data_IF_968315073622
#
_entry.id   IF_968315073622
#
_cell.length_a   1.000
_cell.length_b   1.000
_cell.length_c   1.000
_cell.angle_alpha   90.00
_cell.angle_beta   90.00
_cell.angle_gamma   90.00
#
_symmetry.space_group_name_H-M   'P 1'
#
loop_
_entity.id
_entity.type
_entity.pdbx_description
1 polymer ?
#
# COMPACT_ATOMS: atom_id res chain seq x y z
N UNK A 1 -10.10 12.63 0.10
CA UNK A 1 -10.24 11.28 -0.88
C UNK A 1 -11.66 10.54 -0.45
N UNK A 2 -12.20 9.74 -1.54
CA UNK A 2 -13.32 9.12 -1.13
C UNK A 2 -12.40 7.91 -0.81
N UNK A 3 -12.71 7.16 0.07
CA UNK A 3 -11.88 5.88 0.36
C UNK A 3 -12.45 4.59 -0.10
N UNK A 4 -14.01 4.63 -0.16
CA UNK A 4 -14.68 3.67 -0.81
C UNK A 4 -14.48 3.48 -2.13
N UNK A 5 -14.19 4.69 -3.24
CA UNK A 5 -14.00 4.64 -4.64
C UNK A 5 -12.94 4.37 -4.71
N UNK A 6 -11.60 4.75 -3.50
CA UNK A 6 -9.92 4.45 -3.78
C UNK A 6 -9.69 3.06 -3.81
N UNK A 7 -10.53 2.62 -2.76
CA UNK A 7 -10.40 0.91 -2.34
C UNK A 7 -10.71 0.11 -3.70
N UNK A 8 -11.82 0.64 -4.33
CA UNK A 8 -12.69 0.13 -5.28
C UNK A 8 -11.56 0.11 -6.20
N UNK A 9 -11.40 1.16 -7.04
CA UNK A 9 -10.14 1.26 -8.20
C UNK A 9 -8.70 0.94 -7.86
N UNK A 10 -8.38 0.51 -6.57
CA UNK A 10 -7.38 -0.01 -6.43
C UNK A 10 -7.41 -1.81 -7.04
N UNK A 11 -8.35 -2.06 -6.47
CA UNK A 11 -8.68 -3.36 -6.54
C UNK A 11 -9.36 -3.93 -8.36
N UNK A 12 -9.69 -2.79 -8.81
CA UNK A 12 -10.00 -2.47 -10.46
C UNK A 12 -8.95 -2.66 -11.02
N UNK A 13 -7.78 -2.40 -10.61
CA UNK A 13 -6.18 -1.79 -10.88
C UNK A 13 -5.53 -3.67 -10.73
N UNK A 14 -6.03 -4.68 -9.82
CA UNK A 14 -5.49 -5.66 -9.91
C UNK A 14 -5.42 -6.54 -11.12
N UNK A 15 -4.18 -7.05 -11.63
CA UNK A 15 -4.13 -8.05 -12.50
C UNK A 15 -4.16 -9.66 -12.24
N UNK A 16 -3.64 -10.59 -12.72
CA UNK A 16 -3.79 -11.81 -12.42
C UNK A 16 -2.92 -12.55 -11.66
N UNK A 17 -2.03 -11.59 -11.28
CA UNK A 17 -0.87 -11.93 -9.89
C UNK A 17 -0.55 -11.39 -9.02
N UNK A 18 -2.20 -10.82 -8.57
CA UNK A 18 -2.57 -9.90 -6.97
C UNK A 18 -4.42 -10.36 -6.63
N UNK A 19 -4.10 -11.27 -5.29
CA UNK A 19 -5.29 -11.36 -4.71
C UNK A 19 -6.18 -9.99 -4.24
N UNK A 20 -6.84 -9.39 -5.16
CA UNK A 20 -7.39 -8.30 -5.07
C UNK A 20 -8.16 -8.16 -3.56
N UNK A 21 -8.35 -9.13 -2.77
CA UNK A 21 -8.45 -9.51 -1.11
C UNK A 21 -7.62 -9.33 -0.15
N UNK A 22 -6.22 -9.20 -0.32
CA UNK A 22 -5.46 -9.09 0.02
C UNK A 22 -4.20 -7.74 -0.02
N UNK A 23 -5.44 -6.75 -0.10
CA UNK A 23 -5.01 -5.31 -0.93
C UNK A 23 -4.74 -4.34 0.18
N UNK A 24 -5.13 -4.65 1.55
CA UNK A 24 -5.11 -3.63 2.41
C UNK A 24 -4.20 -4.57 3.40
N UNK A 25 -3.96 -3.30 4.41
CA UNK A 25 -3.27 -4.19 5.55
C UNK A 25 -4.03 -3.09 6.92
N UNK A 26 -4.37 -3.61 7.89
CA UNK A 26 -4.46 -3.04 9.13
C UNK A 26 -2.73 -2.21 9.78
N UNK A 27 -2.68 -1.12 9.75
CA UNK A 27 -1.62 -0.24 10.45
C UNK A 27 -1.67 -0.42 11.92
N UNK A 28 -1.00 -0.78 12.79
CA UNK A 28 -1.51 -0.55 14.05
C UNK A 28 -1.21 1.51 14.35
N UNK A 29 -1.45 1.74 15.68
CA UNK A 29 -0.84 2.95 15.97
C UNK A 29 0.79 3.46 15.93
N UNK A 30 1.22 2.12 15.99
CA UNK A 30 2.95 2.25 16.28
C UNK A 30 3.49 2.13 14.85
N UNK A 31 2.58 2.25 13.80
CA UNK A 31 2.77 2.07 12.77
C UNK A 31 3.44 0.14 12.07
N UNK A 32 3.32 -0.40 13.00
CA UNK A 32 3.89 -2.26 12.69
C UNK A 32 2.50 -2.56 11.68
N UNK A 33 2.91 -3.84 10.98
CA UNK A 33 2.00 -4.08 10.50
C UNK A 33 0.82 -5.39 10.92
N UNK A 34 -0.34 -5.04 11.10
CA UNK A 34 -1.50 -6.08 11.61
C UNK A 34 -2.14 -6.93 10.46
N UNK A 35 -3.03 -7.34 10.83
CA UNK A 35 -3.84 -8.22 9.77
C UNK A 35 -4.30 -7.89 8.52
N UNK A 36 -3.84 -8.63 7.69
CA UNK A 36 -4.33 -7.85 5.94
C UNK A 36 -5.45 -9.13 5.36
N UNK A 37 -5.88 -10.03 6.19
CA UNK A 37 -7.01 -11.02 5.93
C UNK A 37 -8.59 -10.50 6.29
N UNK A 38 -8.81 -9.53 5.62
CA UNK A 38 -10.00 -8.66 5.70
C UNK A 38 -11.33 -9.44 5.60
N UNK A 39 -11.54 -10.11 4.92
CA UNK A 39 -12.78 -11.05 4.86
C UNK A 39 -12.67 -11.68 6.01
N UNK A 40 -11.97 -11.80 6.76
CA UNK A 40 -12.10 -12.61 8.04
C UNK A 40 -12.21 -12.30 9.31
N UNK A 41 -11.60 -10.49 9.20
CA UNK A 41 -12.24 -10.06 10.36
C UNK A 41 -13.48 -9.55 10.81
N UNK A 42 -13.67 -9.78 11.78
CA UNK A 42 -14.98 -9.56 12.86
C UNK A 42 -15.33 -8.46 14.24
N UNK A 43 -16.06 -7.91 13.74
CA UNK A 43 -16.62 -6.44 14.69
C UNK A 43 -16.43 -5.69 13.63
N UNK A 44 -16.55 -4.19 14.10
CA UNK A 44 -16.37 -2.98 13.17
C UNK A 44 -18.18 -3.10 12.37
N UNK A 45 -18.92 -3.43 13.43
CA UNK A 45 -20.25 -3.68 12.62
C UNK A 45 -20.19 -3.94 11.14
N UNK A 46 -19.28 -4.95 10.76
CA UNK A 46 -19.00 -6.18 9.57
C UNK A 46 -20.73 -6.96 10.03
N UNK A 47 -21.04 -7.43 8.33
CA UNK A 47 -21.88 -8.22 7.83
C UNK A 47 -21.73 -9.27 7.26
N UNK A 48 -21.91 -10.31 7.68
CA UNK A 48 -21.44 -11.64 6.22
C UNK A 48 -21.45 -10.92 5.16
N UNK A 49 -22.97 -10.21 4.38
CA UNK A 49 -22.89 -10.00 3.38
C UNK A 49 -22.55 -8.64 3.06
N UNK A 50 -21.39 -7.76 3.71
CA UNK A 50 -20.62 -6.68 3.26
C UNK A 50 -19.44 -7.20 2.06
N UNK A 51 -19.63 -6.12 0.79
CA UNK A 51 -18.65 -6.15 0.36
C UNK A 51 -17.04 -5.54 0.81
N UNK A 52 -15.88 -6.56 0.08
CA UNK A 52 -14.53 -6.22 1.05
C UNK A 52 -14.70 -4.85 1.16
N UNK A 53 -15.08 -3.21 0.19
CA UNK A 53 -14.65 -2.01 -0.01
C UNK A 53 -15.38 -1.77 1.58
N UNK A 54 -17.00 -2.59 1.19
CA UNK A 54 -17.66 -2.14 2.94
C UNK A 54 -16.99 -2.28 4.35
N UNK A 55 -16.58 -3.90 4.12
CA UNK A 55 -15.71 -4.38 5.29
C UNK A 55 -14.54 -3.32 5.16
N UNK A 56 -13.59 -2.64 4.51
CA UNK A 56 -12.20 -2.20 4.77
C UNK A 56 -13.11 -0.46 5.05
N UNK A 57 -13.94 -0.03 4.45
CA UNK A 57 -14.54 0.81 4.81
C UNK A 57 -14.96 1.35 6.46
N UNK A 58 -15.48 0.30 6.72
CA UNK A 58 -16.06 -0.22 8.53
C UNK A 58 -14.71 -0.17 9.13
N UNK A 59 -13.62 -1.12 9.06
CA UNK A 59 -12.38 -1.31 9.61
C UNK A 59 -11.82 0.59 9.42
N UNK A 60 -11.67 0.94 8.54
CA UNK A 60 -10.98 2.46 8.90
C UNK A 60 -11.51 3.36 9.59
N UNK A 61 -12.67 3.31 10.11
CA UNK A 61 -13.25 3.84 11.19
C UNK A 61 -12.61 3.83 12.29
N UNK A 62 -12.35 2.82 12.90
CA UNK A 62 -11.00 2.34 14.03
C UNK A 62 -9.75 2.33 13.70
N UNK A 63 -9.38 1.63 12.63
CA UNK A 63 -8.28 1.37 12.13
C UNK A 63 -7.13 2.23 11.16
N UNK A 64 -5.80 2.36 11.06
CA UNK A 64 -5.34 2.79 10.26
C UNK A 64 -5.27 1.90 8.93
N UNK A 65 -5.55 1.69 7.86
CA UNK A 65 -5.03 1.61 6.53
C UNK A 65 -4.12 1.64 5.66
N UNK A 66 -3.01 0.80 5.70
CA UNK A 66 -2.03 1.10 3.91
C UNK A 66 -2.55 -0.31 3.40
N UNK A 67 -2.80 0.97 1.97
CA UNK A 67 -3.25 0.03 0.53
C UNK A 67 -2.04 0.52 -0.17
N UNK A 68 -1.15 -0.83 -0.59
CA UNK A 68 -0.57 -1.36 -1.20
C UNK A 68 -0.59 -0.47 -2.95
N UNK A 69 -0.07 0.31 -3.25
CA UNK A 69 0.11 0.67 -4.79
C UNK A 69 0.90 -0.07 -5.71
N UNK A 70 2.33 -0.34 -4.99
CA UNK A 70 3.14 -1.57 -6.34
C UNK A 70 4.81 -1.62 -5.29
N UNK A 71 5.35 -2.22 -5.91
CA UNK A 71 6.77 -2.56 -5.28
C UNK A 71 7.48 -1.23 -5.56
N UNK A 72 8.55 -1.01 -4.93
CA UNK A 72 10.00 -0.19 -5.01
C UNK A 72 10.52 -1.43 -5.32
N UNK A 73 11.31 -1.98 -6.48
CA UNK A 73 12.63 -2.01 -6.49
C UNK A 73 13.56 -1.65 -7.21
N UNK A 74 15.11 -1.30 -6.72
CA UNK A 74 15.88 -0.74 -7.92
C UNK A 74 16.62 -1.34 -8.60
N UNK A 75 16.96 -2.72 -8.46
CA UNK A 75 17.71 -3.68 -9.54
C UNK A 75 16.55 -3.73 -10.33
N UNK A 76 16.67 -4.46 -11.46
CA UNK A 76 16.31 -5.12 -12.30
C UNK A 76 15.91 -6.55 -11.91
N UNK A 77 14.90 -6.96 -11.25
CA UNK A 77 14.28 -8.22 -10.72
C UNK A 77 13.20 -9.27 -11.47
N UNK A 78 14.09 -10.48 -11.87
CA UNK A 78 13.20 -10.95 -12.16
C UNK A 78 12.34 -11.85 -11.21
N UNK A 79 11.48 -11.65 -10.91
CA UNK A 79 11.34 -12.07 -9.44
C UNK A 79 10.38 -13.38 -9.66
N UNK A 80 10.29 -14.43 -8.93
CA UNK A 80 9.64 -15.71 -9.05
C UNK A 80 8.97 -15.39 -8.16
N UNK A 81 8.59 -14.44 -7.16
CA UNK A 81 7.62 -14.97 -6.02
C UNK A 81 6.41 -13.43 -6.48
N UNK A 82 5.04 -14.32 -6.75
CA UNK A 82 4.26 -14.23 -7.50
C UNK A 82 3.56 -13.40 -6.30
N UNK A 83 3.99 -11.88 -6.10
CA UNK A 83 3.38 -10.86 -5.10
C UNK A 83 3.38 -9.34 -5.22
N UNK A 84 2.05 -9.40 -5.65
CA UNK A 84 1.05 -7.87 -5.65
C UNK A 84 1.85 -6.89 -6.05
N UNK A 85 1.96 -6.92 -7.70
CA UNK A 85 2.21 -5.76 -8.02
C UNK A 85 1.34 -5.77 -9.60
N UNK A 86 0.25 -4.63 -9.47
CA UNK A 86 -0.27 -4.04 -10.37
C UNK A 86 -0.06 -3.96 -11.88
N UNK A 87 1.52 -3.42 -11.45
CA UNK A 87 2.51 -3.18 -12.21
C UNK A 87 3.56 -2.94 -11.96
N UNK A 88 4.80 -3.89 -12.33
CA UNK A 88 6.22 -3.50 -12.34
C UNK A 88 6.90 -1.95 -12.62
N UNK A 89 6.61 -1.00 -11.62
CA UNK A 89 6.92 0.08 -11.80
C UNK A 89 8.40 -0.25 -11.06
N UNK A 90 9.63 -0.53 -12.13
CA UNK A 90 11.02 0.03 -12.56
C UNK A 90 10.88 1.13 -12.22
N UNK A 91 11.66 2.04 -11.12
CA UNK A 91 11.96 3.32 -10.59
C UNK A 91 13.48 3.65 -10.99
N UNK A 92 13.95 4.08 -12.54
CA UNK A 92 14.90 3.91 -13.03
C UNK A 92 15.66 5.19 -12.14
N UNK A 93 16.44 4.85 -11.14
CA UNK A 93 17.21 5.94 -10.33
C UNK A 93 18.58 6.46 -11.24
N UNK A 94 18.68 7.71 -11.12
CA UNK A 94 20.31 8.01 -11.15
C UNK A 94 21.14 7.31 -9.59
N UNK A 95 22.45 7.11 -9.96
CA UNK A 95 22.97 6.39 -8.61
C UNK A 95 23.35 7.15 -7.59
N UNK A 96 23.07 8.92 -7.63
CA UNK A 96 22.96 9.49 -6.42
C UNK A 96 21.22 9.30 -6.26
N UNK A 97 20.45 9.15 -6.77
CA UNK A 97 19.13 9.10 -5.68
C UNK A 97 19.13 7.53 -5.28
N UNK A 98 20.28 6.44 -6.14
CA UNK A 98 19.94 5.30 -5.76
C UNK A 98 20.55 5.30 -3.95
N UNK A 99 21.92 5.86 -4.08
CA UNK A 99 22.85 5.97 -2.52
C UNK A 99 21.84 6.55 -1.64
N UNK A 100 20.92 7.98 -2.11
CA UNK A 100 19.97 8.65 -0.94
C UNK A 100 18.78 7.50 -0.32
N UNK A 101 17.99 6.95 -1.50
CA UNK A 101 16.21 6.64 -0.82
C UNK A 101 16.84 4.82 -1.17
N UNK A 102 17.70 4.14 -1.41
CA UNK A 102 17.86 2.94 -1.82
C UNK A 102 17.70 2.19 -0.49
N UNK A 103 16.97 1.31 -0.21
CA UNK A 103 17.28 0.09 0.65
C UNK A 103 17.45 -0.97 -0.39
N UNK A 104 18.60 -1.87 -0.37
CA UNK A 104 18.84 -3.11 -0.76
C UNK A 104 17.61 -4.29 -1.00
N UNK A 105 16.78 -3.78 -0.20
CA UNK A 105 15.31 -4.58 0.06
C UNK A 105 14.43 -4.56 -0.29
N UNK A 106 13.70 -5.38 -1.15
CA UNK A 106 12.48 -5.17 -1.54
C UNK A 106 11.10 -4.78 -0.82
N UNK A 107 10.33 -3.52 -1.14
CA UNK A 107 9.88 -2.49 -0.58
C UNK A 107 8.07 -2.51 -1.08
N UNK A 108 7.34 -2.84 -0.60
CA UNK A 108 5.88 -2.52 -0.95
C UNK A 108 5.87 -0.38 -0.93
N UNK A 109 5.44 -0.31 -1.51
CA UNK A 109 4.69 1.47 -1.30
C UNK A 109 3.66 1.51 -1.69
N UNK A 110 2.77 2.55 -1.29
CA UNK A 110 1.39 2.91 -1.34
C UNK A 110 1.06 3.83 -0.26
N UNK A 111 -0.47 3.89 0.19
CA UNK A 111 -0.73 5.15 1.26
C UNK A 111 -0.95 4.48 2.27
N UNK A 112 -0.54 5.55 3.64
CA UNK A 112 -1.50 5.25 4.25
C UNK A 112 -2.20 6.12 4.89
N UNK A 113 -3.65 5.62 5.16
CA UNK A 113 -4.96 6.37 5.57
C UNK A 113 -5.21 6.09 7.26
N UNK A 114 -4.87 7.26 7.93
CA UNK A 114 -5.10 7.05 9.01
C UNK A 114 -6.41 6.62 9.85
N UNK A 115 -7.07 6.14 10.56
CA UNK A 115 -7.97 5.96 11.08
C UNK A 115 -9.48 7.27 11.43
N UNK A 116 -10.26 7.39 10.79
CA UNK A 116 -11.21 8.16 11.12
C UNK A 116 -10.76 9.54 10.49
N UNK A 117 -10.18 9.37 8.99
CA UNK A 117 -9.32 10.23 7.98
C UNK A 117 -9.96 9.86 6.70
N UNK A 118 -9.28 11.75 6.05
CA UNK A 118 -9.52 11.09 4.59
C UNK A 118 -8.12 11.52 4.20
N UNK A 119 -7.17 12.12 4.74
CA UNK A 119 -5.86 12.32 4.22
C UNK A 119 -4.74 11.08 3.92
N UNK A 120 -3.85 10.85 3.47
CA UNK A 120 -3.29 9.91 3.60
C UNK A 120 -1.63 10.60 3.47
N UNK A 121 -0.88 9.72 3.97
CA UNK A 121 0.70 9.33 3.91
C UNK A 121 1.15 8.85 2.87
N UNK A 122 2.11 9.11 1.84
CA UNK A 122 2.66 8.40 1.35
C UNK A 122 4.00 7.75 1.60
N UNK A 123 4.20 6.46 1.77
CA UNK A 123 5.49 5.65 2.18
C UNK A 123 5.84 4.04 2.07
N UNK A 124 6.49 3.49 2.32
CA UNK A 124 6.69 2.00 2.37
C UNK A 124 6.40 1.10 2.96
N UNK A 125 6.47 -0.24 3.25
CA UNK A 125 6.55 -1.24 4.38
C UNK A 125 7.02 -2.68 3.32
N UNK A 126 7.49 -3.41 4.43
CA UNK A 126 8.64 -4.14 3.92
C UNK A 126 7.36 -5.23 3.12
N UNK A 127 8.00 -6.40 2.44
CA UNK A 127 6.77 -7.04 1.37
C UNK A 127 6.26 -8.20 2.15
N UNK A 128 7.10 -8.74 3.41
CA UNK A 128 6.17 -9.83 4.28
C UNK A 128 5.16 -9.35 5.11
N UNK A 129 3.90 -9.36 5.41
CA UNK A 129 3.33 -9.55 6.32
C UNK A 129 3.85 -10.57 7.12
N UNK A 130 4.64 -11.63 7.31
CA UNK A 130 5.07 -12.83 7.94
C UNK A 130 6.26 -12.22 9.39
N UNK A 131 6.63 -11.11 9.20
CA UNK A 131 7.26 -10.36 9.68
C UNK A 131 6.67 -9.34 10.71
N UNK A 132 7.44 -9.75 12.22
CA UNK A 132 6.53 -8.89 13.30
C UNK A 132 7.21 -7.62 13.32
N UNK A 133 8.41 -7.44 12.23
CA UNK A 133 9.70 -5.87 12.06
C UNK A 133 8.88 -5.81 11.22
N UNK A 134 7.40 -5.76 10.31
CA UNK A 134 7.18 -4.85 9.23
C UNK A 134 6.75 -3.95 9.43
N UNK A 135 7.28 -2.82 9.00
CA UNK A 135 6.23 -0.99 9.80
C UNK A 135 6.30 -0.23 8.60
N UNK A 136 5.21 0.50 8.58
CA UNK A 136 5.16 1.37 7.64
C UNK A 136 6.08 2.63 8.01
N UNK A 137 6.92 3.25 6.72
CA UNK A 137 7.69 4.11 6.67
C UNK A 137 7.15 5.51 5.79
N UNK A 138 6.95 6.14 6.12
CA UNK A 138 6.13 7.79 5.45
C UNK A 138 8.16 8.64 4.64
N UNK A 139 7.39 8.28 3.55
CA UNK A 139 8.64 8.96 2.69
C UNK A 139 8.88 10.49 3.21
N UNK A 140 10.20 11.09 3.07
CA UNK A 140 10.25 12.26 3.62
C UNK A 140 9.86 13.16 1.84
N UNK A 141 9.51 14.21 2.18
CA UNK A 141 8.93 15.04 0.94
C UNK A 141 9.99 16.00 0.88
N UNK A 142 11.21 15.24 0.29
CA UNK A 142 12.24 16.12 0.47
C UNK A 142 12.46 16.33 -1.43
N UNK A 143 12.68 17.20 -2.31
CA UNK A 143 12.65 17.35 -2.88
C UNK A 143 13.56 16.73 -4.30
N UNK A 144 12.77 15.33 -4.88
CA UNK A 144 13.06 14.81 -5.79
C UNK A 144 12.51 14.16 -6.53
N UNK A 145 13.09 14.32 -8.05
CA UNK A 145 12.16 13.62 -9.55
C UNK A 145 11.55 12.38 -8.82
N UNK A 146 12.01 11.51 -7.80
CA UNK A 146 11.30 10.23 -7.31
C UNK A 146 10.20 10.35 -6.34
N UNK A 147 9.87 11.34 -5.66
CA UNK A 147 8.74 12.00 -4.77
C UNK A 147 7.76 12.06 -5.59
N UNK A 148 7.43 12.76 -6.66
CA UNK A 148 6.78 13.62 -7.92
C UNK A 148 6.58 12.15 -8.81
N UNK A 149 7.22 11.37 -9.11
CA UNK A 149 6.98 10.40 -9.73
C UNK A 149 5.95 9.06 -8.95
N UNK A 150 6.19 8.87 -7.65
CA UNK A 150 5.72 8.09 -6.39
C UNK A 150 4.43 9.16 -6.90
N UNK A 151 4.37 9.92 -6.52
CA UNK A 151 2.99 11.23 -6.04
C UNK A 151 1.94 10.85 -7.64
N UNK A 152 2.62 10.52 -8.84
CA UNK A 152 1.92 11.18 -10.08
C UNK A 152 1.17 9.40 -10.27
N UNK A 153 1.92 8.59 -9.81
CA UNK A 153 1.39 6.79 -9.70
C UNK A 153 0.70 7.13 -8.66
N UNK A 154 0.15 7.52 -7.84
CA UNK A 154 -0.28 7.47 -6.56
C UNK A 154 -1.68 7.94 -7.07
N UNK A 155 -1.29 9.75 -7.32
CA UNK A 155 -2.67 10.19 -8.07
C UNK A 155 -3.48 9.62 -9.14
N UNK A 156 -3.28 8.65 -9.99
CA UNK A 156 -3.67 7.93 -11.12
C UNK A 156 -4.07 6.82 -10.87
N UNK A 157 -4.40 6.11 -9.54
CA UNK A 157 -4.96 5.34 -8.80
C UNK A 157 -5.93 5.69 -7.72
N UNK A 158 -5.64 6.87 -7.10
CA UNK A 158 -6.96 7.25 -6.17
C UNK A 158 -7.52 8.64 -7.16
N UNK A 159 -7.64 9.06 -7.87
CA UNK A 159 -8.07 10.69 -8.80
C UNK A 159 -9.27 9.57 -9.78
N UNK A 160 -8.52 8.64 -10.43
CA UNK A 160 -9.37 8.25 -11.29
C UNK A 160 -10.86 7.44 -11.10
#
# INVERSE_FOLDING_TARGET
MNIYETIKNIRASCDNYVDPNLLAFIIDDDNHMGDNNILEIKGYDIRDNDAYEERLFKIHKNENIFLPCGMITFIPVLNECDIFSTKDYSLKLSPEEFDKYCEQEEKLFGILIKKDSTDYKIGQTDVCNCSITASFKEFKKADGKFYKKIEEIIESKIID
#
